data_IF_864964433746
#
_entry.id   IF_864964433746
#
_cell.length_a   1.000
_cell.length_b   1.000
_cell.length_c   1.000
_cell.angle_alpha   90.00
_cell.angle_beta   90.00
_cell.angle_gamma   90.00
#
_symmetry.space_group_name_H-M   'P 1'
#
loop_
_entity.id
_entity.type
_entity.pdbx_description
1 polymer ?
#
# COMPACT_ATOMS: atom_id res chain seq x y z
N UNK A 1 -20.32 5.19 17.23
CA UNK A 1 -19.03 5.08 17.83
C UNK A 1 -17.83 4.72 16.53
N UNK A 2 -16.56 5.37 16.40
CA UNK A 2 -15.98 5.14 15.29
C UNK A 2 -15.13 3.74 15.53
N UNK A 3 -15.12 2.51 14.88
CA UNK A 3 -14.56 1.47 14.47
C UNK A 3 -12.90 1.49 14.90
N UNK A 4 -12.35 0.80 15.02
CA UNK A 4 -10.69 1.25 15.17
C UNK A 4 -10.00 0.62 14.31
N UNK A 5 -9.19 0.54 13.65
CA UNK A 5 -8.45 0.22 12.59
C UNK A 5 -7.05 -0.13 12.78
N UNK A 6 -6.16 -0.97 13.06
CA UNK A 6 -5.01 -1.13 13.80
C UNK A 6 -4.12 -1.16 12.64
N UNK A 7 -4.98 -1.67 11.33
CA UNK A 7 -4.23 -2.15 10.05
C UNK A 7 -3.83 -1.00 9.46
N UNK A 8 -4.84 -0.15 9.01
CA UNK A 8 -4.71 1.09 8.26
C UNK A 8 -3.76 1.81 9.26
N UNK A 9 -3.70 2.45 9.98
CA UNK A 9 -2.62 2.91 11.60
C UNK A 9 -1.24 2.72 11.26
N UNK A 10 -1.10 1.29 10.94
CA UNK A 10 0.05 0.48 11.19
C UNK A 10 0.90 0.58 9.64
N UNK A 11 0.11 0.83 8.69
CA UNK A 11 0.16 0.77 7.39
C UNK A 11 0.92 2.40 6.70
N UNK A 12 0.18 3.05 7.56
CA UNK A 12 0.27 4.59 7.01
C UNK A 12 1.77 5.04 7.93
N UNK A 13 1.64 4.23 9.31
CA UNK A 13 2.51 4.89 10.10
C UNK A 13 3.98 4.03 9.27
N UNK A 14 3.83 3.13 8.95
CA UNK A 14 5.24 2.39 8.06
C UNK A 14 5.69 3.06 7.08
N UNK A 15 4.62 3.72 6.33
CA UNK A 15 4.95 3.94 4.79
C UNK A 15 5.84 5.42 5.03
N UNK A 16 5.03 5.86 5.80
CA UNK A 16 5.43 7.28 6.91
C UNK A 16 7.39 7.54 7.08
N UNK A 17 7.43 6.46 8.56
CA UNK A 17 8.64 6.07 8.59
C UNK A 17 9.71 5.90 7.78
N UNK A 18 9.12 4.53 6.69
CA UNK A 18 10.14 4.94 5.31
C UNK A 18 10.70 5.33 4.72
N UNK A 19 9.78 6.63 4.55
CA UNK A 19 9.99 8.25 4.12
C UNK A 19 10.72 9.24 5.00
N UNK A 20 10.87 8.79 5.94
CA UNK A 20 11.78 9.57 6.86
C UNK A 20 10.77 11.25 7.21
N UNK A 21 9.63 11.13 7.12
CA UNK A 21 9.08 12.13 7.38
C UNK A 21 8.03 11.88 9.12
N UNK A 22 7.90 13.56 9.46
CA UNK A 22 7.62 13.12 11.10
C UNK A 22 5.95 13.06 10.61
N UNK A 23 5.30 13.19 11.81
CA UNK A 23 3.78 13.19 11.66
C UNK A 23 3.21 14.47 11.33
N UNK A 24 3.97 15.30 11.64
CA UNK A 24 3.63 16.92 10.98
C UNK A 24 3.55 17.18 9.83
N UNK A 25 4.70 17.03 9.34
CA UNK A 25 5.43 16.63 7.81
C UNK A 25 4.34 16.24 6.91
N UNK A 26 3.81 14.85 7.29
CA UNK A 26 3.03 13.95 6.82
C UNK A 26 1.33 14.39 7.03
N UNK A 27 1.12 15.19 7.92
CA UNK A 27 -0.52 15.68 7.67
C UNK A 27 -0.32 16.73 7.03
N UNK A 28 0.57 17.72 6.89
CA UNK A 28 0.90 19.03 5.95
C UNK A 28 0.43 18.22 4.42
N UNK A 29 1.77 17.43 4.17
CA UNK A 29 1.31 16.73 2.98
C UNK A 29 -0.03 16.20 2.50
N UNK A 30 -1.10 15.44 3.35
CA UNK A 30 -2.47 15.01 3.35
C UNK A 30 -3.21 16.27 3.36
N UNK A 31 -3.25 17.79 4.49
CA UNK A 31 -4.14 18.31 3.77
C UNK A 31 -4.54 18.44 5.39
N UNK A 32 -4.61 18.02 6.59
CA UNK A 32 -5.14 17.83 7.67
C UNK A 32 -4.47 18.16 8.68
N UNK A 33 -4.99 18.50 9.48
CA UNK A 33 -4.40 18.95 11.12
C UNK A 33 -4.07 17.46 11.63
N UNK A 34 -2.48 17.86 12.14
CA UNK A 34 -1.47 16.99 12.99
C UNK A 34 -2.33 16.15 14.15
N UNK A 35 -3.41 16.50 14.79
CA UNK A 35 -4.01 15.58 15.82
C UNK A 35 -4.63 14.26 15.10
N UNK A 36 -5.57 14.74 13.72
CA UNK A 36 -6.41 14.37 13.32
C UNK A 36 -5.62 12.96 12.54
N UNK A 37 -4.55 13.33 12.24
CA UNK A 37 -3.62 12.56 11.39
C UNK A 37 -2.91 11.13 12.60
N UNK A 38 -2.29 11.94 13.63
CA UNK A 38 -1.82 10.96 14.33
C UNK A 38 -3.16 10.34 15.37
N UNK A 39 -4.17 10.78 15.10
CA UNK A 39 -5.67 9.68 15.44
C UNK A 39 -5.36 8.52 14.74
N UNK A 40 -5.43 8.80 13.28
CA UNK A 40 -5.52 7.56 12.45
C UNK A 40 -4.31 6.80 12.25
N UNK A 41 -2.66 7.06 13.00
CA UNK A 41 -1.89 6.20 13.04
C UNK A 41 -2.08 5.21 14.48
N UNK A 42 -3.04 5.75 15.25
CA UNK A 42 -3.48 4.90 16.63
C UNK A 42 -4.20 4.39 16.37
N UNK A 43 -4.99 4.29 14.97
CA UNK A 43 -6.23 3.06 14.88
C UNK A 43 -7.47 3.96 15.75
N UNK A 44 -7.31 4.96 15.57
CA UNK A 44 -8.88 6.13 16.02
C UNK A 44 -9.33 6.37 14.91
N UNK A 45 -10.29 5.55 15.11
CA UNK A 45 -11.12 6.35 13.76
C UNK A 45 -11.17 5.92 11.96
N UNK A 46 -11.72 6.00 11.08
CA UNK A 46 -11.05 6.05 9.61
C UNK A 46 -11.59 7.17 9.11
N UNK A 47 -10.76 7.01 8.10
CA UNK A 47 -10.73 8.62 7.08
C UNK A 47 -12.53 8.40 6.52
N UNK A 48 -12.11 9.69 5.62
CA UNK A 48 -13.64 9.40 4.68
C UNK A 48 -12.94 9.09 3.41
N UNK A 49 -13.67 8.65 2.40
CA UNK A 49 -12.93 8.25 1.11
C UNK A 49 -12.32 9.20 0.40
N UNK A 50 -12.68 10.25 0.43
CA UNK A 50 -11.84 11.65 -0.21
C UNK A 50 -10.15 11.53 0.60
N UNK A 51 -10.15 12.00 1.99
CA UNK A 51 -8.87 11.47 2.52
C UNK A 51 -8.35 10.22 2.54
N UNK A 52 -8.79 9.26 2.95
CA UNK A 52 -8.21 8.14 2.59
C UNK A 52 -7.49 8.51 1.15
N UNK A 53 -7.84 8.73 0.19
CA UNK A 53 -7.36 8.61 -1.28
C UNK A 53 -5.97 9.46 -0.89
N UNK A 54 -6.50 10.91 -0.42
CA UNK A 54 -5.35 11.79 -0.29
C UNK A 54 -4.09 11.31 0.69
N UNK A 55 -4.14 10.49 1.64
CA UNK A 55 -3.17 9.72 2.54
C UNK A 55 -2.58 8.73 1.16
N UNK A 56 -3.21 8.04 0.64
CA UNK A 56 -2.56 7.05 -0.23
C UNK A 56 -1.67 7.68 -1.17
N UNK A 57 -2.29 8.91 -1.70
CA UNK A 57 -1.19 9.52 -3.19
C UNK A 57 -0.29 10.08 -2.27
N UNK A 58 -0.44 10.90 -1.24
CA UNK A 58 0.64 11.46 -0.15
C UNK A 58 1.97 10.84 -0.08
N UNK A 59 1.68 9.21 0.38
CA UNK A 59 2.25 8.40 1.52
C UNK A 59 2.59 7.32 -0.05
N UNK A 60 1.95 7.34 -1.25
CA UNK A 60 2.25 6.80 -2.05
C UNK A 60 2.32 4.98 -1.93
N UNK A 61 1.00 5.29 -1.13
CA UNK A 61 0.65 3.80 -0.91
C UNK A 61 0.05 3.23 -1.95
N UNK A 62 -0.55 2.12 -2.32
CA UNK A 62 -1.39 0.88 -2.75
C UNK A 62 -2.52 1.11 -2.01
N UNK A 63 -3.43 1.12 -2.67
CA UNK A 63 -5.20 0.94 -1.73
C UNK A 63 -4.88 -0.16 -1.40
N UNK A 64 -4.51 -1.40 -2.38
CA UNK A 64 -4.28 -2.80 -2.56
C UNK A 64 -3.64 -3.28 -1.21
N UNK A 65 -2.42 -2.37 -0.96
CA UNK A 65 -2.05 -3.06 0.45
C UNK A 65 -2.61 -3.15 1.56
N UNK A 66 -3.77 -2.02 1.61
CA UNK A 66 -4.40 -2.17 2.82
C UNK A 66 -5.48 -3.59 2.46
N UNK A 67 -6.23 -3.57 1.28
CA UNK A 67 -7.23 -4.53 1.08
C UNK A 67 -6.91 -5.80 1.12
N UNK A 68 -6.13 -5.79 0.64
CA UNK A 68 -5.55 -7.51 0.21
C UNK A 68 -3.88 -7.20 0.85
N UNK A 69 -3.38 -7.54 2.07
CA UNK A 69 -2.69 -7.72 3.16
C UNK A 69 -1.46 -8.52 1.74
N UNK A 70 -0.22 -8.06 1.50
CA UNK A 70 0.68 -8.80 0.80
C UNK A 70 1.95 -9.30 1.50
N UNK A 71 2.05 -10.32 1.87
CA UNK A 71 3.46 -10.90 3.05
C UNK A 71 4.62 -11.02 1.81
N UNK A 72 4.42 -10.72 0.74
CA UNK A 72 5.51 -10.61 -0.03
C UNK A 72 5.68 -8.97 -0.39
N UNK A 73 5.14 -8.10 -0.11
CA UNK A 73 5.60 -6.73 -0.57
C UNK A 73 6.82 -6.14 -0.05
N UNK A 74 7.09 -7.00 1.18
CA UNK A 74 8.64 -6.35 1.65
C UNK A 74 9.77 -6.98 0.53
N UNK A 75 10.06 -8.10 -0.18
CA UNK A 75 10.65 -8.48 -0.56
C UNK A 75 11.28 -8.37 -2.08
N UNK A 76 12.64 -7.91 -1.99
CA UNK A 76 13.35 -6.89 -3.45
C UNK A 76 13.06 -7.55 -4.33
N UNK A 77 13.22 -8.61 -4.18
CA UNK A 77 12.65 -9.80 -5.97
C UNK A 77 11.10 -9.12 -6.45
N UNK A 78 10.53 -9.06 -5.17
CA UNK A 78 8.70 -8.78 -5.43
C UNK A 78 8.98 -6.97 -5.97
N UNK A 79 9.29 -6.02 -5.61
CA UNK A 79 9.74 -4.95 -5.89
C UNK A 79 9.95 -4.71 -7.36
N UNK A 80 11.54 -5.28 -7.31
CA UNK A 80 12.03 -5.17 -8.66
C UNK A 80 11.23 -5.70 -9.79
N UNK A 81 10.46 -6.81 -9.65
CA UNK A 81 9.41 -7.45 -10.60
C UNK A 81 7.96 -6.13 -10.74
N UNK A 82 7.81 -5.68 -9.85
CA UNK A 82 6.54 -4.66 -10.21
C UNK A 82 7.24 -3.23 -11.20
N UNK A 83 8.45 -3.12 -10.54
CA UNK A 83 9.49 -2.14 -11.50
C UNK A 83 9.15 -2.48 -12.61
N UNK A 84 9.85 -3.57 -13.16
CA UNK A 84 9.76 -4.60 -14.16
C UNK A 84 8.69 -4.14 -15.01
N UNK A 85 7.58 -4.83 -14.37
CA UNK A 85 6.38 -5.11 -15.62
C UNK A 85 5.74 -3.79 -15.64
N UNK A 86 6.01 -2.68 -15.02
CA UNK A 86 5.73 -1.28 -15.47
C UNK A 86 6.55 -0.95 -16.74
N UNK A 87 6.98 -1.28 -17.02
CA UNK A 87 7.68 -1.23 -18.62
C UNK A 87 7.26 -1.99 -19.27
N UNK A 88 6.82 -3.34 -19.37
CA UNK A 88 6.69 -4.12 -20.54
C UNK A 88 5.25 -3.32 -21.03
N UNK A 89 5.50 -3.96 -22.35
CA UNK A 89 4.47 -3.47 -23.53
C UNK A 89 3.20 -4.59 -23.09
N UNK A 90 1.92 -4.38 -24.15
CA UNK A 90 0.87 -5.79 -23.63
C UNK A 90 1.30 -6.97 -24.02
N UNK A 91 1.84 -6.99 -24.82
CA UNK A 91 2.66 -8.33 -25.49
C UNK A 91 3.14 -9.22 -24.37
N UNK A 92 4.15 -8.16 -23.53
CA UNK A 92 4.77 -9.23 -22.79
C UNK A 92 4.18 -9.37 -21.47
N UNK A 93 3.27 -8.43 -21.29
CA UNK A 93 2.88 -8.65 -19.81
C UNK A 93 2.01 -10.11 -20.15
N UNK A 94 1.30 -10.02 -21.53
CA UNK A 94 0.46 -11.15 -22.09
C UNK A 94 1.45 -12.54 -21.72
N UNK A 95 2.68 -12.54 -21.64
CA UNK A 95 3.74 -14.02 -21.87
C UNK A 95 4.10 -13.85 -20.13
N UNK A 96 4.46 -12.83 -19.86
CA UNK A 96 4.38 -13.08 -18.25
C UNK A 96 3.43 -13.62 -16.84
N UNK A 97 2.21 -13.14 -17.96
CA UNK A 97 1.07 -13.52 -17.08
C UNK A 97 0.89 -14.76 -17.24
N UNK A 98 0.65 -15.55 -18.38
CA UNK A 98 0.88 -16.88 -19.13
C UNK A 98 1.36 -17.95 -18.23
N UNK A 99 3.03 -17.05 -17.86
CA UNK A 99 4.37 -17.92 -17.53
C UNK A 99 3.52 -17.86 -16.03
N UNK A 100 3.13 -16.90 -15.23
CA UNK A 100 2.93 -16.63 -13.88
C UNK A 100 1.91 -17.74 -13.66
N UNK A 101 0.52 -17.88 -14.50
CA UNK A 101 -0.74 -18.70 -14.54
C UNK A 101 -0.05 -20.40 -14.28
N UNK A 102 1.08 -20.79 -15.06
CA UNK A 102 1.64 -22.27 -15.55
C UNK A 102 2.49 -22.30 -14.08
N UNK A 103 3.19 -21.18 -13.61
CA UNK A 103 3.57 -21.68 -12.30
C UNK A 103 2.75 -22.21 -11.40
N UNK A 104 1.64 -20.97 -10.77
CA UNK A 104 1.05 -21.53 -9.98
C UNK A 104 -0.03 -23.24 -10.17
N UNK A 105 -0.03 -23.06 -11.39
CA UNK A 105 -0.77 -24.39 -11.76
C UNK A 105 -0.53 -25.88 -11.15
N UNK A 106 1.24 -25.48 -12.14
CA UNK A 106 2.08 -26.62 -11.22
C UNK A 106 2.16 -26.79 -10.38
N UNK A 107 2.32 -26.02 -9.20
CA UNK A 107 2.35 -25.79 -7.59
C UNK A 107 0.50 -26.60 -6.93
N UNK A 108 -0.25 -25.85 -7.79
CA UNK A 108 -1.90 -26.79 -7.37
C UNK A 108 -1.91 -28.34 -7.60
N UNK A 109 -1.11 -28.87 -8.66
CA UNK A 109 -1.67 -29.78 -9.63
C UNK A 109 -1.02 -31.40 -8.05
N UNK A 110 0.17 -30.60 -7.51
CA UNK A 110 0.42 -31.84 -6.07
C UNK A 110 -0.54 -32.20 -5.31
#
# INVERSE_FOLDING_TARGET
MGEVDPKLGELIKRSRLERKLTQEQTAELVGCNTQYYKNLENGCGMPSVPMFCRIMRALNISADDYIYPNKNSSLPVYQSLLHLLSQCDKHQLSVLHATAEALLRDDNTK
#
